data_IF_375383675853
#
_entry.id   IF_375383675853
#
_cell.length_a   1.000
_cell.length_b   1.000
_cell.length_c   1.000
_cell.angle_alpha   90.00
_cell.angle_beta   90.00
_cell.angle_gamma   90.00
#
_symmetry.space_group_name_H-M   'P 1'
#
loop_
_entity.id
_entity.type
_entity.pdbx_description
1 polymer ?
#
# COMPACT_ATOMS: atom_id res chain seq x y z
N UNK A 1 -20.78 19.41 4.88
CA UNK A 1 -21.36 18.12 4.88
C UNK A 1 -20.46 17.35 5.08
N UNK A 2 -19.16 17.00 3.86
CA UNK A 2 -18.11 15.93 3.38
C UNK A 2 -17.01 16.61 5.10
N UNK A 3 -16.43 18.18 5.21
CA UNK A 3 -15.96 18.08 6.43
C UNK A 3 -16.94 17.40 7.84
N UNK A 4 -17.78 17.50 7.81
CA UNK A 4 -18.58 16.95 9.04
C UNK A 4 -18.21 15.19 8.45
N UNK A 5 -19.19 14.75 7.78
CA UNK A 5 -18.21 13.23 7.77
C UNK A 5 -17.08 13.02 8.36
N UNK A 6 -15.92 13.87 7.87
CA UNK A 6 -14.58 13.88 8.08
C UNK A 6 -14.60 13.48 9.46
N UNK A 7 -15.25 14.50 10.17
CA UNK A 7 -15.11 14.86 11.79
C UNK A 7 -15.77 13.27 12.23
N UNK A 8 -17.02 12.86 11.87
CA UNK A 8 -17.53 12.23 12.41
C UNK A 8 -16.32 10.61 12.57
N UNK A 9 -16.48 10.39 11.39
CA UNK A 9 -15.52 9.25 11.09
C UNK A 9 -13.64 9.45 12.14
N UNK A 10 -13.51 10.42 12.05
CA UNK A 10 -12.07 10.63 12.78
C UNK A 10 -12.46 10.60 14.31
N UNK A 11 -14.09 10.85 15.02
CA UNK A 11 -14.58 10.53 16.37
C UNK A 11 -15.15 8.98 16.24
N UNK A 12 -14.76 8.25 15.71
CA UNK A 12 -15.14 6.16 15.47
C UNK A 12 -16.51 6.08 14.56
N UNK A 13 -17.03 7.25 14.19
CA UNK A 13 -18.23 7.03 13.09
C UNK A 13 -18.05 5.61 12.36
N UNK A 14 -18.73 5.01 12.50
CA UNK A 14 -18.76 3.47 11.24
C UNK A 14 -19.46 3.18 10.65
N UNK A 15 -20.84 4.04 10.81
CA UNK A 15 -21.72 4.16 10.01
C UNK A 15 -22.88 5.45 9.98
N UNK A 16 -23.39 5.54 8.68
CA UNK A 16 -24.20 7.12 8.50
C UNK A 16 -25.02 7.14 9.64
N UNK A 17 -25.18 6.34 10.22
CA UNK A 17 -26.32 6.78 11.46
C UNK A 17 -25.84 7.41 12.87
N UNK A 18 -23.77 7.32 13.08
CA UNK A 18 -23.27 7.97 14.09
C UNK A 18 -22.95 9.11 13.32
N UNK A 19 -23.25 9.89 12.59
CA UNK A 19 -23.28 11.53 12.38
C UNK A 19 -23.27 11.91 13.24
N UNK A 20 -24.88 11.23 14.26
CA UNK A 20 -25.42 11.87 15.27
C UNK A 20 -24.44 12.48 16.39
N UNK A 21 -23.37 11.74 16.50
CA UNK A 21 -22.63 11.90 17.39
C UNK A 21 -21.92 13.68 17.04
N UNK A 22 -21.97 13.76 16.12
CA UNK A 22 -21.18 15.40 16.19
C UNK A 22 -22.49 16.53 16.65
N UNK A 23 -23.17 15.73 17.42
CA UNK A 23 -24.69 16.95 17.98
C UNK A 23 -23.70 17.30 19.38
N UNK A 24 -23.12 16.79 19.44
CA UNK A 24 -22.44 17.35 20.73
C UNK A 24 -21.16 18.44 20.46
N UNK A 25 -21.13 18.22 19.47
CA UNK A 25 -19.99 19.76 18.87
C UNK A 25 -20.57 20.73 18.03
N UNK A 26 -22.34 20.85 18.24
CA UNK A 26 -22.78 21.58 17.40
C UNK A 26 -22.65 22.60 17.68
N UNK A 27 -22.35 23.46 19.02
CA UNK A 27 -21.65 24.93 19.37
C UNK A 27 -20.57 24.91 18.18
N UNK A 28 -19.80 24.12 18.02
CA UNK A 28 -18.20 24.46 17.27
C UNK A 28 -18.50 24.09 16.01
N UNK A 29 -19.06 23.03 14.97
CA UNK A 29 -19.51 22.36 14.40
C UNK A 29 -20.76 22.73 13.36
N UNK A 30 -21.88 23.64 14.06
CA UNK A 30 -23.38 23.69 13.69
C UNK A 30 -24.54 22.41 14.34
N UNK A 31 -25.65 22.23 13.15
CA UNK A 31 -26.25 21.30 13.70
C UNK A 31 -25.84 20.19 12.83
N UNK A 32 -26.04 18.83 13.75
CA UNK A 32 -25.21 17.48 13.14
C UNK A 32 -26.30 17.43 11.56
N UNK A 33 -26.14 17.22 10.16
CA UNK A 33 -26.41 16.40 9.64
C UNK A 33 -27.19 15.58 9.56
N UNK A 34 -28.47 15.04 9.48
CA UNK A 34 -29.52 13.47 9.06
C UNK A 34 -28.20 12.85 8.41
N UNK A 35 -28.72 11.22 8.58
CA UNK A 35 -28.08 10.57 7.67
C UNK A 35 -28.66 10.51 6.33
N UNK A 36 -30.03 11.17 5.76
CA UNK A 36 -30.77 11.07 4.57
C UNK A 36 -29.66 12.28 3.86
N UNK A 37 -28.83 13.17 4.74
CA UNK A 37 -28.64 14.19 4.07
C UNK A 37 -26.99 13.73 3.56
N UNK A 38 -26.66 13.08 4.66
CA UNK A 38 -25.42 12.67 4.31
C UNK A 38 -24.73 11.43 3.40
N UNK A 39 -26.11 11.14 3.23
CA UNK A 39 -26.39 9.69 1.71
C UNK A 39 -26.48 10.86 0.45
N UNK A 40 -27.37 11.31 0.45
CA UNK A 40 -27.19 12.61 -0.96
C UNK A 40 -26.15 13.24 -1.01
N UNK A 41 -25.22 14.00 -0.18
CA UNK A 41 -24.32 14.50 -0.18
C UNK A 41 -22.85 13.59 -0.39
N UNK A 42 -23.11 12.42 -0.25
CA UNK A 42 -22.22 10.95 -0.69
C UNK A 42 -22.97 10.80 -2.43
N UNK A 43 -23.73 10.32 -2.56
CA UNK A 43 -23.84 10.42 -3.79
C UNK A 43 -24.02 11.52 -4.76
N UNK A 44 -23.96 12.79 -4.53
CA UNK A 44 -23.41 13.75 -5.39
C UNK A 44 -21.91 13.49 -5.38
N UNK A 45 -21.11 13.24 -4.35
CA UNK A 45 -19.84 13.28 -4.45
C UNK A 45 -19.49 12.39 -4.89
N UNK A 46 -19.88 11.06 -5.28
CA UNK A 46 -19.48 9.92 -6.23
C UNK A 46 -19.54 10.54 -7.77
N UNK A 47 -19.95 11.57 -8.56
CA UNK A 47 -20.15 11.60 -9.41
C UNK A 47 -17.97 12.14 -9.60
N UNK A 48 -17.66 11.94 -11.17
CA UNK A 48 -16.45 12.17 -11.54
C UNK A 48 -15.84 13.83 -11.15
N UNK A 49 -16.81 14.59 -11.61
CA UNK A 49 -16.45 16.45 -11.44
C UNK A 49 -16.33 16.31 -9.98
N UNK A 50 -16.62 15.67 -8.91
CA UNK A 50 -16.65 16.09 -8.03
C UNK A 50 -15.69 15.16 -6.91
N UNK A 51 -15.39 13.89 -7.76
CA UNK A 51 -14.39 13.26 -7.23
C UNK A 51 -13.06 13.73 -7.16
N UNK A 52 -12.89 14.60 -8.88
CA UNK A 52 -11.57 15.63 -9.54
C UNK A 52 -11.35 16.87 -8.08
N UNK A 53 -12.96 17.35 -8.34
CA UNK A 53 -12.74 18.54 -7.06
C UNK A 53 -12.15 18.10 -5.63
N UNK A 54 -12.72 16.95 -5.18
CA UNK A 54 -11.95 16.58 -3.99
C UNK A 54 -11.13 16.30 -3.90
N UNK A 55 -10.52 15.61 -4.93
CA UNK A 55 -8.96 15.28 -4.97
C UNK A 55 -8.03 16.96 -4.80
N UNK A 56 -8.49 17.74 -5.66
CA UNK A 56 -7.72 19.16 -5.76
C UNK A 56 -7.65 20.02 -3.94
N UNK A 57 -8.89 19.90 -3.71
CA UNK A 57 -9.04 20.48 -2.62
C UNK A 57 -7.77 19.41 -1.76
N UNK A 58 -8.05 17.99 -1.49
CA UNK A 58 -7.23 17.42 -0.79
C UNK A 58 -5.64 17.57 -0.57
N UNK A 59 -5.69 17.84 -2.24
CA UNK A 59 -3.92 18.46 -2.67
C UNK A 59 -3.50 19.38 -1.67
N UNK A 60 -4.33 20.19 -1.64
CA UNK A 60 -4.15 22.01 -1.45
C UNK A 60 -4.19 22.23 0.31
N UNK A 61 -4.94 21.17 1.24
CA UNK A 61 -4.83 20.94 2.49
C UNK A 61 -3.60 20.26 2.35
N UNK A 62 -3.33 19.09 1.98
CA UNK A 62 -2.20 18.48 2.05
C UNK A 62 -1.15 19.44 2.28
N UNK A 63 -0.76 19.80 1.24
CA UNK A 63 0.34 20.95 0.95
C UNK A 63 0.42 22.70 1.76
N UNK A 64 -0.73 22.93 2.21
CA UNK A 64 -0.84 23.59 3.22
C UNK A 64 -0.49 23.14 4.67
N UNK A 65 -0.92 21.57 5.20
CA UNK A 65 -0.37 20.74 6.45
C UNK A 65 0.69 20.36 6.24
N UNK A 66 1.75 20.10 5.14
CA UNK A 66 3.35 19.81 4.98
C UNK A 66 4.27 20.89 5.37
N UNK A 67 3.49 22.05 4.90
CA UNK A 67 4.12 23.70 4.76
C UNK A 67 4.17 23.92 6.45
N UNK A 68 3.00 23.49 7.06
CA UNK A 68 3.20 24.05 8.80
C UNK A 68 3.72 23.05 9.51
N UNK A 69 4.11 21.48 9.01
CA UNK A 69 5.13 20.38 9.66
C UNK A 69 6.22 20.99 9.31
N UNK A 70 6.44 21.45 8.18
CA UNK A 70 8.42 21.74 7.77
C UNK A 70 8.86 23.33 8.42
N UNK A 71 7.96 24.13 8.95
CA UNK A 71 8.02 25.20 9.67
C UNK A 71 7.80 24.76 11.52
N UNK A 72 7.81 23.41 11.56
CA UNK A 72 8.29 22.70 13.34
C UNK A 72 9.19 22.73 13.47
N UNK A 73 10.36 22.71 14.57
CA UNK A 73 11.20 22.50 14.88
C UNK A 73 11.73 21.04 14.57
N UNK A 74 10.68 20.09 14.57
CA UNK A 74 11.08 19.15 14.21
C UNK A 74 11.15 18.63 12.84
N UNK A 75 10.72 19.59 11.36
CA UNK A 75 10.89 20.18 10.66
C UNK A 75 10.14 19.12 9.53
N UNK A 76 9.94 18.62 8.48
CA UNK A 76 9.34 17.35 7.93
C UNK A 76 9.94 15.99 8.08
N UNK A 77 8.81 14.84 8.42
CA UNK A 77 9.41 13.49 8.95
C UNK A 77 9.99 12.78 8.30
N UNK A 78 11.19 12.87 7.37
CA UNK A 78 11.61 12.46 6.99
C UNK A 78 12.26 11.17 7.31
N UNK A 79 12.16 9.64 6.26
CA UNK A 79 11.83 8.51 6.86
C UNK A 79 13.38 8.26 7.33
N UNK A 80 13.81 7.07 8.58
CA UNK A 80 14.90 6.64 8.74
C UNK A 80 14.55 5.41 8.57
N UNK A 81 15.35 4.48 7.95
CA UNK A 81 15.82 3.60 7.50
C UNK A 81 17.58 2.82 7.75
N UNK A 82 17.57 1.69 8.27
CA UNK A 82 18.53 1.30 8.99
C UNK A 82 19.69 2.40 9.44
N UNK A 83 18.94 3.07 10.75
CA UNK A 83 19.69 4.47 11.84
C UNK A 83 19.83 5.49 10.51
N UNK A 84 19.76 5.45 9.12
CA UNK A 84 20.44 6.58 8.41
C UNK A 84 18.84 7.37 7.88
N UNK A 85 18.99 8.75 8.52
CA UNK A 85 17.18 9.48 7.51
C UNK A 85 17.77 9.87 6.08
N UNK A 86 16.81 9.61 5.22
CA UNK A 86 16.12 9.42 3.73
C UNK A 86 16.11 11.20 3.82
N UNK A 87 17.08 12.21 3.72
CA UNK A 87 16.86 13.82 4.13
C UNK A 87 16.12 13.79 2.24
N UNK A 88 15.14 14.82 2.15
CA UNK A 88 14.44 15.10 0.69
C UNK A 88 14.14 14.01 -0.24
N UNK A 89 13.69 12.69 0.60
CA UNK A 89 13.36 11.88 -0.06
C UNK A 89 12.30 11.02 0.27
N UNK A 90 10.55 11.38 -0.81
CA UNK A 90 9.78 11.23 -0.29
C UNK A 90 9.73 9.22 -1.25
N UNK A 91 8.87 8.67 0.01
CA UNK A 91 8.60 7.34 0.19
C UNK A 91 7.42 6.92 -0.19
N UNK A 92 6.89 6.50 -1.16
CA UNK A 92 5.09 5.88 -1.32
C UNK A 92 5.45 4.94 -1.67
N UNK A 93 4.49 3.58 -0.88
CA UNK A 93 4.22 2.77 -0.37
C UNK A 93 3.15 2.62 -1.81
N UNK A 94 3.17 0.96 -2.30
CA UNK A 94 2.11 0.62 -3.23
C UNK A 94 1.41 -0.63 -2.61
N UNK A 95 0.52 -0.97 -1.95
CA UNK A 95 -0.54 -2.21 -1.36
C UNK A 95 -1.71 -2.72 -1.81
N UNK A 96 -2.30 -3.63 -1.95
CA UNK A 96 -3.04 -3.87 -1.83
C UNK A 96 -4.37 -4.95 -0.64
N UNK A 97 -5.24 -4.43 -0.47
CA UNK A 97 -5.55 -4.79 0.72
C UNK A 97 -7.12 -5.48 0.41
N UNK A 98 -7.45 -6.81 1.80
CA UNK A 98 -8.96 -7.25 1.36
C UNK A 98 -9.72 -6.42 2.32
N UNK A 99 -11.10 -5.86 1.49
CA UNK A 99 -12.11 -5.22 2.41
C UNK A 99 -13.42 -6.07 2.34
N UNK A 100 -13.73 -6.94 3.55
CA UNK A 100 -15.17 -7.76 3.38
C UNK A 100 -16.59 -6.53 2.92
N UNK A 101 -17.34 -7.48 2.15
CA UNK A 101 -18.37 -6.96 1.74
C UNK A 101 -19.70 -8.55 2.86
N UNK A 102 -20.55 -8.13 3.42
CA UNK A 102 -21.31 -8.94 3.84
C UNK A 102 -22.99 -9.20 3.10
N UNK A 103 -22.91 -8.21 2.06
CA UNK A 103 -24.05 -8.77 0.70
C UNK A 103 -23.53 -8.42 -0.54
N UNK A 104 -24.02 -8.66 -1.58
CA UNK A 104 -23.85 -8.17 -3.02
C UNK A 104 -24.18 -6.80 -3.38
N UNK A 105 -23.00 -6.09 -3.35
CA UNK A 105 -22.82 -5.15 -3.36
C UNK A 105 -22.11 -4.91 -4.84
N UNK A 106 -22.31 -3.53 -6.01
CA UNK A 106 -22.18 -3.29 -7.23
C UNK A 106 -20.86 -3.20 -6.87
N UNK A 107 -20.09 -4.19 -7.62
CA UNK A 107 -18.37 -4.36 -7.49
C UNK A 107 -17.72 -5.44 -6.97
N UNK A 108 -18.47 -5.78 -5.96
CA UNK A 108 -17.85 -6.65 -4.87
C UNK A 108 -18.10 -8.16 -5.68
N UNK A 109 -17.17 -8.71 -5.22
CA UNK A 109 -16.29 -10.39 -6.22
C UNK A 109 -15.82 -11.32 -5.03
N UNK A 110 -16.00 -12.60 -5.22
CA UNK A 110 -15.06 -13.65 -4.43
C UNK A 110 -13.97 -13.21 -4.11
N UNK A 111 -13.06 -13.26 -3.13
CA UNK A 111 -11.70 -12.80 -2.86
C UNK A 111 -10.64 -14.33 -2.92
N UNK A 112 -9.68 -13.86 -3.20
CA UNK A 112 -8.45 -15.32 -3.58
C UNK A 112 -8.57 -15.99 -1.76
N UNK A 113 -8.86 -14.88 -0.80
CA UNK A 113 -8.95 -15.49 0.13
C UNK A 113 -10.46 -16.40 1.12
N UNK A 114 -11.05 -17.15 -0.05
CA UNK A 114 -12.50 -17.48 0.07
C UNK A 114 -13.43 -16.50 0.61
N UNK A 115 -12.91 -15.23 0.90
CA UNK A 115 -14.13 -14.61 1.25
C UNK A 115 -14.94 -13.50 -0.25
N UNK A 116 -16.03 -12.33 0.38
CA UNK A 116 -16.50 -11.83 -0.49
C UNK A 116 -16.45 -10.23 -0.30
N UNK A 117 -16.28 -9.62 -1.58
CA UNK A 117 -15.84 -8.12 -1.02
C UNK A 117 -14.81 -7.25 -2.02
N UNK A 118 -14.06 -6.63 -1.68
CA UNK A 118 -12.96 -5.96 -2.81
C UNK A 118 -11.35 -5.98 -2.21
N UNK A 119 -10.69 -5.96 -3.30
CA UNK A 119 -9.07 -5.44 -3.10
C UNK A 119 -9.20 -4.26 -3.83
N UNK A 120 -9.20 -2.89 -2.58
CA UNK A 120 -8.69 -1.78 -3.26
C UNK A 120 -6.88 -1.82 -3.46
N UNK A 121 -6.77 -1.07 -4.43
CA UNK A 121 -5.41 -1.04 -4.45
C UNK A 121 -5.07 0.58 -4.31
N UNK A 122 -4.08 1.07 -2.77
CA UNK A 122 -3.71 1.84 -2.35
C UNK A 122 -2.24 2.54 -2.73
N UNK A 123 -2.27 3.72 -2.66
CA UNK A 123 -0.81 4.33 -2.50
C UNK A 123 -0.43 5.18 -1.42
N UNK A 124 0.14 5.31 -0.42
CA UNK A 124 0.74 5.54 0.75
C UNK A 124 2.10 6.44 0.76
N UNK A 125 1.76 7.98 1.65
CA UNK A 125 2.90 8.20 1.43
C UNK A 125 3.81 8.06 3.31
N UNK A 126 4.75 7.21 3.13
CA UNK A 126 5.46 6.35 3.98
C UNK A 126 6.11 7.21 5.65
N UNK A 127 6.34 8.68 4.86
CA UNK A 127 7.14 10.42 5.84
C UNK A 127 6.25 10.61 6.49
N UNK A 128 4.69 10.99 6.18
CA UNK A 128 3.56 11.11 6.74
C UNK A 128 2.79 10.02 7.30
N UNK A 129 2.74 8.80 6.97
CA UNK A 129 1.68 7.82 7.04
C UNK A 129 0.13 7.68 6.39
N UNK A 130 0.34 8.93 5.65
CA UNK A 130 -1.12 8.85 4.74
C UNK A 130 -1.24 8.35 3.46
N UNK A 131 -3.19 8.12 3.70
CA UNK A 131 -3.24 7.60 1.84
C UNK A 131 -3.18 8.79 1.17
N UNK A 132 -2.76 8.42 -0.13
CA UNK A 132 -2.56 9.80 -1.67
C UNK A 132 -3.60 8.94 -1.85
N UNK A 133 -3.64 8.00 -2.56
CA UNK A 133 -4.89 7.86 -3.21
C UNK A 133 -4.81 5.99 -2.89
N UNK A 134 -6.01 6.03 -3.35
CA UNK A 134 -6.89 4.31 -3.57
C UNK A 134 -7.96 4.26 -4.05
N UNK A 135 -8.03 3.14 -5.29
CA UNK A 135 -8.69 2.60 -6.11
C UNK A 135 -9.23 1.33 -5.89
N UNK A 136 -10.61 1.29 -5.82
CA UNK A 136 -11.68 0.37 -5.19
C UNK A 136 -11.66 -0.87 -6.03
N UNK A 137 -11.12 -1.78 -6.39
CA UNK A 137 -11.22 -2.66 -6.79
C UNK A 137 -12.32 -3.91 -7.01
N UNK A 138 -12.64 -4.72 -7.73
CA UNK A 138 -13.55 -6.22 -7.31
C UNK A 138 -12.45 -7.21 -6.31
N UNK A 139 -13.02 -7.37 -5.43
CA UNK A 139 -12.48 -8.73 -4.46
C UNK A 139 -11.44 -9.69 -5.70
N UNK A 140 -12.20 -10.22 -6.97
CA UNK A 140 -10.95 -11.42 -7.80
C UNK A 140 -10.41 -10.48 -8.59
N UNK A 141 -9.95 -8.94 -8.00
CA UNK A 141 -8.79 -8.46 -9.11
C UNK A 141 -7.60 -8.75 -8.84
N UNK A 142 -6.80 -8.62 -10.11
CA UNK A 142 -5.28 -9.60 -9.94
C UNK A 142 -4.20 -8.43 -9.33
N UNK A 143 -3.74 -9.16 -8.73
CA UNK A 143 -2.40 -8.21 -7.98
C UNK A 143 -1.69 -7.30 -8.89
N UNK A 144 -1.34 -8.01 -10.10
CA UNK A 144 -0.67 -7.46 -11.28
C UNK A 144 -0.85 -6.61 -11.76
N UNK A 145 -2.21 -5.86 -11.87
CA UNK A 145 -2.97 -5.08 -12.95
C UNK A 145 -2.03 -3.80 -13.26
N UNK A 146 -1.31 -3.74 -14.20
CA UNK A 146 -0.25 -2.40 -14.53
C UNK A 146 -0.96 -1.11 -14.66
N UNK A 147 -2.13 -1.50 -15.43
CA UNK A 147 -3.00 -0.06 -15.61
C UNK A 147 -3.25 0.30 -14.19
N UNK A 148 -4.03 -0.76 -13.04
CA UNK A 148 -4.29 -0.24 -12.23
C UNK A 148 -2.99 0.64 -11.11
N UNK A 149 -1.91 -0.06 -11.17
CA UNK A 149 -1.28 0.81 -10.35
C UNK A 149 -0.76 1.83 -10.97
N UNK A 150 -0.41 2.09 -12.75
CA UNK A 150 -0.19 3.42 -13.25
C UNK A 150 -1.06 4.53 -12.68
N UNK A 151 -2.64 4.12 -12.73
CA UNK A 151 -3.75 5.27 -12.21
C UNK A 151 -3.36 5.49 -10.65
N UNK A 152 -2.66 4.62 -9.72
CA UNK A 152 -3.23 4.74 -8.40
C UNK A 152 -2.05 5.44 -7.94
N UNK A 153 -0.67 5.43 -8.77
CA UNK A 153 0.53 5.92 -8.68
C UNK A 153 0.39 7.51 -9.35
N UNK A 154 -0.11 7.52 -10.27
CA UNK A 154 -0.21 9.35 -10.84
C UNK A 154 -1.37 10.20 -10.50
N UNK A 155 -2.35 9.27 -10.08
CA UNK A 155 -3.19 10.01 -8.80
C UNK A 155 -2.52 10.33 -7.26
N UNK A 156 -1.87 9.34 -6.68
CA UNK A 156 -0.87 9.80 -5.83
C UNK A 156 -0.06 10.97 -5.98
N UNK A 157 0.47 11.02 -7.64
CA UNK A 157 1.88 11.93 -7.45
C UNK A 157 1.34 13.23 -7.49
N UNK A 158 0.02 13.33 -8.33
CA UNK A 158 -0.73 14.71 -7.79
C UNK A 158 -1.31 14.86 -6.99
N UNK A 159 -1.59 14.05 -6.03
CA UNK A 159 -1.66 14.44 -4.67
C UNK A 159 -0.46 14.84 -3.56
N UNK A 160 1.52 14.99 -3.90
CA UNK A 160 1.85 15.06 -3.55
C UNK A 160 2.69 16.58 -3.91
N UNK A 161 3.03 17.31 -2.83
CA UNK A 161 3.33 18.96 -3.58
C UNK A 161 4.62 18.49 -4.14
N UNK A 162 4.56 19.95 -5.15
CA UNK A 162 5.19 19.84 -6.35
C UNK A 162 7.06 19.75 -5.90
N UNK A 163 7.40 20.45 -4.30
CA UNK A 163 8.66 20.31 -4.38
C UNK A 163 9.32 19.09 -3.54
N UNK A 164 8.35 17.81 -3.25
CA UNK A 164 8.43 17.08 -2.44
C UNK A 164 8.25 15.58 -3.72
N UNK A 165 8.37 16.15 -5.02
CA UNK A 165 7.68 15.33 -5.99
C UNK A 165 9.98 15.10 -6.39
N UNK A 166 10.68 15.59 -6.05
CA UNK A 166 12.20 15.83 -6.82
C UNK A 166 12.41 14.44 -6.48
N UNK A 167 12.95 14.22 -5.75
CA UNK A 167 13.21 12.46 -4.80
C UNK A 167 12.39 11.54 -4.40
N UNK A 168 12.36 10.50 -4.94
CA UNK A 168 10.72 10.10 -4.96
C UNK A 168 11.73 8.54 -4.55
N UNK A 169 11.26 7.65 -3.80
CA UNK A 169 11.27 5.97 -3.64
C UNK A 169 9.95 5.45 -3.42
N UNK A 170 9.70 4.48 -4.65
CA UNK A 170 8.52 3.65 -4.63
C UNK A 170 8.51 1.92 -4.19
N UNK A 171 7.87 2.15 -3.10
CA UNK A 171 8.08 0.32 -2.92
C UNK A 171 6.58 -0.36 -3.16
N UNK A 172 7.05 -1.16 -3.56
CA UNK A 172 5.76 -2.43 -4.19
C UNK A 172 6.33 -3.59 -3.69
N UNK A 173 5.23 -4.12 -3.35
CA UNK A 173 5.04 -5.98 -2.59
C UNK A 173 5.64 -6.70 -3.59
N UNK A 174 5.43 -7.85 -3.59
CA UNK A 174 6.14 -9.03 -4.28
C UNK A 174 4.94 -9.60 -5.29
N UNK A 175 3.47 -9.46 -5.15
CA UNK A 175 2.29 -9.26 -5.27
C UNK A 175 1.88 -8.16 -7.00
N UNK A 176 2.80 -7.44 -6.92
CA UNK A 176 2.45 -6.21 -7.42
C UNK A 176 3.72 -5.76 -8.75
N UNK A 177 4.59 -6.37 -8.37
CA UNK A 177 5.64 -6.86 -9.73
C UNK A 177 5.30 -7.23 -10.77
N UNK A 178 5.28 -6.44 -11.49
CA UNK A 178 5.44 -6.77 -13.38
C UNK A 178 6.15 -5.97 -13.93
N UNK A 179 6.53 -6.85 -15.33
CA UNK A 179 7.52 -5.81 -16.25
C UNK A 179 7.01 -4.32 -16.41
N UNK A 180 5.95 -4.09 -16.97
CA UNK A 180 5.21 -3.68 -17.14
C UNK A 180 5.39 -1.96 -15.94
N UNK A 181 5.52 -2.33 -15.40
CA UNK A 181 5.26 -1.73 -13.60
C UNK A 181 6.61 -1.00 -13.83
N UNK A 182 7.75 -2.19 -14.15
CA UNK A 182 9.20 -1.66 -13.19
C UNK A 182 9.61 -0.81 -14.37
N UNK A 183 9.29 -1.33 -16.08
CA UNK A 183 9.08 -0.16 -17.03
C UNK A 183 8.45 1.25 -17.00
N UNK A 184 7.45 1.36 -16.55
CA UNK A 184 6.67 2.51 -15.88
C UNK A 184 7.65 3.51 -15.13
N UNK A 185 7.92 2.73 -13.66
CA UNK A 185 8.60 3.45 -12.68
C UNK A 185 9.96 3.91 -12.95
N UNK A 186 10.83 3.01 -14.52
CA UNK A 186 12.27 4.05 -14.38
C UNK A 186 11.66 5.21 -15.46
N UNK A 187 10.27 5.13 -16.13
CA UNK A 187 10.25 6.28 -16.92
C UNK A 187 9.43 7.14 -16.62
N UNK A 188 9.46 6.99 -14.91
CA UNK A 188 9.21 8.39 -14.23
C UNK A 188 10.13 9.31 -13.85
N UNK A 189 11.17 9.12 -14.09
CA UNK A 189 12.54 9.63 -13.66
C UNK A 189 12.70 10.67 -15.02
N UNK A 190 13.60 11.96 -14.65
CA UNK A 190 13.74 12.90 -15.75
C UNK A 190 14.61 13.88 -15.34
N UNK A 191 15.42 14.93 -15.29
CA UNK A 191 16.37 15.74 -15.21
C UNK A 191 16.11 16.54 -13.87
N UNK A 192 14.51 17.16 -14.05
CA UNK A 192 13.96 17.27 -12.70
C UNK A 192 13.80 16.48 -11.60
N UNK A 193 13.21 15.46 -12.02
CA UNK A 193 12.93 14.06 -10.57
C UNK A 193 13.71 12.72 -10.89
N UNK A 194 13.93 12.47 -9.99
CA UNK A 194 14.86 11.14 -9.24
C UNK A 194 13.57 9.87 -8.85
N UNK A 195 13.45 8.81 -9.73
CA UNK A 195 12.36 8.29 -8.93
C UNK A 195 13.24 6.76 -8.65
N UNK A 196 13.73 7.09 -7.52
CA UNK A 196 14.11 4.97 -7.59
C UNK A 196 12.70 3.73 -6.71
N UNK A 197 13.23 2.87 -6.89
CA UNK A 197 12.28 1.64 -6.85
C UNK A 197 12.75 0.98 -5.77
N UNK A 198 11.56 -0.22 -4.98
CA UNK A 198 12.09 -1.46 -4.37
C UNK A 198 10.68 -2.44 -4.96
N UNK A 199 10.94 -3.53 -5.54
CA UNK A 199 9.40 -4.41 -5.59
C UNK A 199 10.33 -5.31 -4.99
N UNK A 200 9.16 -6.26 -4.35
CA UNK A 200 9.59 -7.49 -3.67
C UNK A 200 9.20 -8.72 -4.96
N UNK A 201 9.49 -10.20 -4.87
CA UNK A 201 9.23 -10.94 -5.93
C UNK A 201 9.48 -12.11 -5.19
N UNK A 202 8.20 -12.85 -5.87
CA UNK A 202 8.05 -14.86 -5.65
C UNK A 202 9.14 -15.34 -6.04
N UNK A 203 9.94 -16.31 -5.73
CA UNK A 203 10.78 -17.12 -6.20
C UNK A 203 10.37 -17.89 -6.68
N UNK A 204 10.64 -18.50 -8.38
CA UNK A 204 10.97 -19.10 -8.73
C UNK A 204 11.57 -20.00 -9.20
N UNK A 205 11.74 -21.51 -9.86
CA UNK A 205 12.96 -21.84 -10.32
C UNK A 205 14.11 -21.70 -10.47
N UNK A 206 13.76 -20.82 -11.59
CA UNK A 206 15.05 -19.69 -12.27
C UNK A 206 15.77 -19.29 -11.19
N UNK A 207 15.04 -18.33 -10.14
CA UNK A 207 15.80 -17.67 -9.09
C UNK A 207 16.43 -18.66 -8.38
N UNK A 208 16.17 -20.13 -7.72
CA UNK A 208 16.65 -21.10 -6.94
C UNK A 208 17.71 -21.44 -7.67
N UNK A 209 17.76 -21.69 -9.15
CA UNK A 209 19.28 -21.64 -9.45
C UNK A 209 20.10 -20.78 -9.19
N UNK A 210 19.96 -19.04 -9.26
CA UNK A 210 20.52 -18.05 -8.88
C UNK A 210 21.00 -18.20 -7.63
N UNK A 211 19.78 -18.37 -6.78
CA UNK A 211 20.04 -18.09 -5.60
C UNK A 211 21.60 -19.48 -4.70
N UNK A 212 21.22 -21.20 -5.67
CA UNK A 212 22.13 -21.89 -5.34
C UNK A 212 23.71 -21.52 -5.69
N UNK A 213 23.70 -20.43 -6.94
CA UNK A 213 24.79 -20.45 -7.18
C UNK A 213 25.72 -18.87 -6.61
N UNK A 214 25.33 -18.83 -5.20
CA UNK A 214 25.47 -17.78 -4.63
C UNK A 214 26.64 -18.23 -3.71
N UNK A 215 28.29 -17.26 -3.98
CA UNK A 215 29.11 -18.11 -2.80
C UNK A 215 28.72 -17.99 -1.66
N UNK A 216 28.75 -19.03 -0.65
CA UNK A 216 28.98 -18.67 0.78
C UNK A 216 29.17 -17.49 1.43
N UNK A 217 30.55 -16.80 1.12
CA UNK A 217 31.12 -15.68 1.56
C UNK A 217 30.08 -14.35 0.96
N UNK A 218 29.43 -14.88 -0.37
CA UNK A 218 28.51 -13.33 -0.17
C UNK A 218 27.62 -13.12 0.64
N UNK A 219 26.85 -14.03 0.78
CA UNK A 219 25.83 -13.83 2.04
C UNK A 219 26.36 -13.09 2.87
N UNK A 220 25.95 -12.19 3.36
CA UNK A 220 26.34 -11.08 4.64
C UNK A 220 25.21 -11.13 5.36
N UNK A 221 24.88 -10.55 6.94
CA UNK A 221 24.39 -10.51 7.64
C UNK A 221 22.98 -9.89 7.63
N UNK A 222 21.89 -9.89 7.96
CA UNK A 222 21.22 -9.04 7.45
C UNK A 222 21.20 -7.35 8.35
N UNK A 223 20.27 -6.90 8.21
CA UNK A 223 20.29 -5.50 8.75
C UNK A 223 19.43 -5.16 9.19
N UNK A 224 18.92 -4.62 10.80
CA UNK A 224 17.96 -4.07 11.24
C UNK A 224 17.79 -2.93 10.98
N UNK A 225 16.33 -2.68 11.27
CA UNK A 225 15.69 -0.77 11.05
C UNK A 225 16.70 0.15 11.77
N UNK A 226 16.93 -0.38 12.94
CA UNK A 226 18.19 0.34 13.51
C UNK A 226 19.47 0.54 13.30
N UNK A 227 19.94 -0.29 12.27
CA UNK A 227 21.21 -0.56 11.51
C UNK A 227 22.17 -1.66 12.20
N UNK A 228 21.55 -2.19 13.02
CA UNK A 228 22.08 -3.25 13.31
C UNK A 228 22.25 -4.59 12.70
N UNK A 229 23.15 -5.59 13.12
CA UNK A 229 23.01 -7.07 12.24
C UNK A 229 22.43 -7.68 13.25
N UNK A 230 21.41 -8.21 12.25
CA UNK A 230 19.98 -9.49 12.41
C UNK A 230 21.07 -10.75 12.31
N UNK A 231 20.78 -11.58 13.61
CA UNK A 231 21.12 -13.06 13.16
C UNK A 231 20.11 -13.60 12.79
N UNK A 232 20.22 -14.89 12.11
CA UNK A 232 19.07 -15.84 11.62
C UNK A 232 18.46 -15.05 9.82
N UNK A 233 19.49 -14.24 9.58
CA UNK A 233 18.86 -13.51 8.13
C UNK A 233 20.64 -13.24 7.63
N UNK A 234 20.56 -13.26 6.31
CA UNK A 234 21.81 -13.40 5.51
C UNK A 234 20.91 -12.43 3.95
N UNK A 235 21.86 -11.53 3.31
CA UNK A 235 21.51 -10.71 2.53
C UNK A 235 22.95 -10.89 1.15
N UNK A 236 22.30 -11.02 0.20
CA UNK A 236 23.17 -10.99 -0.98
C UNK A 236 23.16 -10.26 -2.39
N UNK A 237 23.86 -9.48 -3.10
CA UNK A 237 23.31 -9.24 -4.53
C UNK A 237 23.30 -10.61 -5.46
N UNK A 238 22.64 -10.64 -6.20
CA UNK A 238 22.24 -11.92 -7.17
C UNK A 238 22.47 -11.18 -8.65
N UNK A 239 22.91 -9.85 -9.06
CA UNK A 239 22.17 -9.40 -10.15
C UNK A 239 22.69 -10.13 -11.05
N UNK A 240 24.10 -10.29 -11.15
CA UNK A 240 25.48 -11.34 -12.16
C UNK A 240 24.96 -12.93 -12.15
N UNK A 241 23.40 -13.47 -11.47
CA UNK A 241 23.45 -14.97 -11.26
C UNK A 241 22.21 -15.12 -12.09
N UNK A 242 21.03 -13.90 -12.50
CA UNK A 242 19.69 -13.95 -12.90
C UNK A 242 20.05 -14.22 -14.18
N UNK A 243 19.46 -15.85 -14.45
CA UNK A 243 19.28 -15.99 -15.77
C UNK A 243 18.17 -15.39 -16.50
N UNK A 244 17.36 -14.61 -15.81
CA UNK A 244 16.26 -13.39 -16.77
C UNK A 244 16.45 -12.09 -16.92
N UNK A 245 17.51 -12.07 -16.47
CA UNK A 245 17.82 -10.29 -16.15
C UNK A 245 18.14 -9.84 -18.13
N UNK A 246 18.00 -11.11 -18.60
CA UNK A 246 18.02 -10.49 -20.68
C UNK A 246 17.11 -9.74 -20.82
N UNK A 247 15.57 -9.65 -20.08
CA UNK A 247 14.53 -9.86 -20.36
C UNK A 247 13.63 -8.50 -19.87
N UNK A 248 14.85 -8.18 -19.01
CA UNK A 248 14.60 -6.66 -17.83
C UNK A 248 15.26 -5.58 -18.18
N UNK A 249 14.67 -5.01 -17.87
CA UNK A 249 15.40 -3.65 -18.63
C UNK A 249 17.00 -3.21 -18.16
N UNK A 250 17.79 -2.62 -18.68
CA UNK A 250 19.47 -2.36 -17.86
C UNK A 250 19.47 -1.99 -16.32
N UNK A 251 20.46 -1.99 -15.75
CA UNK A 251 20.50 -1.24 -14.46
C UNK A 251 19.76 -1.50 -13.61
N UNK A 252 19.06 -2.75 -12.95
CA UNK A 252 18.29 -3.02 -12.49
C UNK A 252 19.22 -3.52 -11.57
N UNK A 253 19.28 -4.22 -9.93
CA UNK A 253 20.08 -4.49 -9.27
C UNK A 253 18.86 -5.81 -8.74
N UNK A 254 18.99 -6.64 -8.85
CA UNK A 254 18.68 -8.33 -7.74
C UNK A 254 19.32 -8.43 -6.56
N UNK A 255 18.50 -8.32 -5.02
CA UNK A 255 18.88 -8.39 -3.58
C UNK A 255 18.11 -9.82 -3.53
N UNK A 256 19.22 -11.02 -2.83
CA UNK A 256 18.64 -12.12 -2.60
C UNK A 256 18.82 -12.17 -1.13
N UNK A 257 17.91 -12.44 -0.31
CA UNK A 257 17.38 -12.20 1.37
C UNK A 257 17.05 -13.81 1.93
N UNK A 258 17.68 -14.36 2.51
CA UNK A 258 17.19 -15.64 3.52
C UNK A 258 17.23 -15.24 4.91
N UNK A 259 16.29 -15.99 4.94
CA UNK A 259 16.04 -16.25 6.30
C UNK A 259 15.64 -17.27 7.30
N UNK A 260 15.93 -17.95 8.43
CA UNK A 260 15.54 -18.98 9.08
C UNK A 260 14.10 -19.18 9.39
N UNK A 261 13.50 -20.25 8.90
CA UNK A 261 11.69 -19.95 8.86
C UNK A 261 11.02 -19.95 10.06
N UNK A 262 9.85 -18.93 9.96
CA UNK A 262 8.76 -19.30 11.87
C UNK A 262 8.45 -20.81 11.39
N UNK A 263 7.99 -20.98 12.72
CA UNK A 263 6.88 -21.92 12.44
C UNK A 263 5.36 -22.15 11.33
N UNK A 264 5.05 -20.79 11.20
CA UNK A 264 3.92 -20.16 10.61
C UNK A 264 4.42 -20.54 8.82
N UNK A 265 5.91 -20.43 8.72
CA UNK A 265 6.15 -20.76 7.47
C UNK A 265 6.47 -21.88 6.94
N UNK A 266 6.82 -22.87 7.90
CA UNK A 266 7.03 -24.19 7.41
C UNK A 266 6.34 -24.68 6.65
N UNK A 267 5.16 -24.63 6.60
CA UNK A 267 3.92 -25.01 5.76
C UNK A 267 3.80 -24.54 4.59
N UNK A 268 4.30 -23.59 4.20
CA UNK A 268 4.57 -23.12 2.69
C UNK A 268 5.85 -22.97 2.23
N UNK A 269 6.87 -23.80 2.78
CA UNK A 269 8.38 -23.46 1.73
C UNK A 269 8.34 -24.78 0.64
N UNK A 270 9.16 -24.06 -0.54
CA UNK A 270 9.19 -24.99 -1.43
C UNK A 270 10.06 -25.98 -0.88
N UNK A 271 10.09 -27.19 -1.77
CA UNK A 271 11.10 -28.26 -1.84
C UNK A 271 12.92 -28.14 -1.67
N UNK A 272 13.23 -26.61 -1.97
CA UNK A 272 14.00 -26.16 -1.89
C UNK A 272 14.91 -25.85 -0.98
N UNK A 273 13.54 -24.71 -0.13
CA UNK A 273 13.67 -23.83 1.17
C UNK A 273 13.78 -24.81 2.42
N UNK A 274 12.87 -26.03 1.96
CA UNK A 274 13.23 -27.37 3.18
C UNK A 274 14.53 -28.23 3.09
N UNK A 275 14.74 -27.90 2.22
CA UNK A 275 16.37 -28.83 1.81
C UNK A 275 17.43 -27.81 2.19
N UNK A 276 17.18 -26.35 1.78
CA UNK A 276 18.35 -26.05 2.60
C UNK A 276 18.60 -25.07 3.84
N UNK A 277 17.04 -25.22 4.41
CA UNK A 277 16.46 -24.84 6.19
C UNK A 277 16.98 -23.08 5.96
N UNK A 278 16.52 -22.39 5.27
CA UNK A 278 15.87 -20.94 4.86
C UNK A 278 14.63 -20.68 3.91
N UNK A 279 13.91 -19.45 4.63
CA UNK A 279 12.97 -19.54 3.10
C UNK A 279 13.61 -18.08 2.75
N UNK A 280 13.43 -18.10 1.30
CA UNK A 280 14.06 -17.04 0.60
C UNK A 280 13.43 -15.85 -0.29
N UNK A 281 13.40 -14.62 -0.28
CA UNK A 281 12.76 -13.60 -1.10
C UNK A 281 13.80 -12.78 -2.12
N UNK A 282 13.44 -12.59 -2.63
CA UNK A 282 14.00 -11.28 -3.62
C UNK A 282 13.41 -9.97 -3.67
N UNK A 283 14.09 -9.30 -3.78
CA UNK A 283 13.70 -7.57 -4.64
C UNK A 283 14.87 -6.77 -5.26
N UNK A 284 14.22 -6.49 -6.27
CA UNK A 284 14.54 -5.53 -7.87
C UNK A 284 14.36 -4.14 -7.79
N UNK A 285 15.43 -3.67 -7.49
CA UNK A 285 15.66 -1.96 -7.82
C UNK A 285 16.30 -1.48 -8.80
N UNK A 286 16.05 -0.07 -8.95
CA UNK A 286 17.40 0.55 -9.79
C UNK A 286 18.08 1.31 -8.41
N UNK A 287 17.86 1.41 -7.37
CA UNK A 287 19.13 1.90 -6.40
C UNK A 287 20.51 1.77 -7.30
N UNK A 288 21.37 2.57 -8.06
CA UNK A 288 22.31 2.57 -8.32
C UNK A 288 23.75 2.28 -7.41
N UNK A 289 24.66 1.76 -7.88
CA UNK A 289 25.79 1.19 -7.02
C UNK A 289 26.13 2.17 -6.79
N UNK A 290 26.59 3.37 -6.82
CA UNK A 290 26.36 4.70 -5.87
C UNK A 290 25.68 4.80 -4.83
N UNK A 291 24.36 4.10 -4.37
CA UNK A 291 23.46 4.10 -3.58
C UNK A 291 22.38 5.59 -3.71
N UNK A 292 21.76 5.53 -2.74
CA UNK A 292 20.38 6.73 -2.51
C UNK A 292 21.59 8.46 -2.18
N UNK A 293 21.37 9.43 -3.20
CA UNK A 293 22.15 10.37 -2.98
C UNK A 293 21.93 10.93 -1.74
N UNK A 294 22.66 11.24 -1.05
CA UNK A 294 22.81 11.85 0.55
C UNK A 294 22.77 10.80 1.53
N UNK A 295 23.24 9.45 1.21
CA UNK A 295 22.63 8.46 2.13
C UNK A 295 23.93 7.18 1.91
N UNK A 296 25.22 7.84 2.59
CA UNK A 296 26.54 6.76 2.77
C UNK A 296 26.20 5.61 2.97
N UNK A 297 26.29 4.41 1.99
CA UNK A 297 26.27 2.83 2.28
C UNK A 297 25.15 2.42 1.80
N UNK A 298 23.96 3.34 1.41
CA UNK A 298 22.51 2.57 0.87
C UNK A 298 22.91 1.93 -0.48
N UNK A 299 24.11 1.78 -0.70
CA UNK A 299 24.61 1.23 -2.25
C UNK A 299 24.64 -0.58 -1.84
N UNK A 300 24.57 -0.74 -0.17
CA UNK A 300 24.87 -1.97 0.18
C UNK A 300 23.42 -2.83 0.33
N UNK A 301 23.56 -4.30 -0.45
CA UNK A 301 22.53 -4.99 -0.17
C UNK A 301 21.57 -4.94 1.17
N UNK A 302 22.32 -5.33 1.80
CA UNK A 302 21.50 -5.03 3.16
C UNK A 302 20.89 -3.48 3.83
N UNK A 303 21.11 -2.70 2.69
CA UNK A 303 20.64 -1.51 3.32
C UNK A 303 19.12 -1.34 2.49
N UNK A 304 19.50 -1.67 0.92
CA UNK A 304 18.28 -2.06 0.26
C UNK A 304 17.06 -3.07 0.61
N UNK A 305 17.81 -4.04 1.45
CA UNK A 305 16.88 -5.06 1.84
C UNK A 305 15.81 -4.02 2.78
N UNK A 306 16.71 -3.59 3.44
CA UNK A 306 16.03 -2.92 5.00
C UNK A 306 14.72 -1.60 4.21
N UNK A 307 14.97 -1.12 3.15
CA UNK A 307 14.62 -0.18 2.66
C UNK A 307 13.46 -0.65 1.88
N UNK A 308 13.08 -1.45 1.40
CA UNK A 308 12.39 -2.56 1.13
C UNK A 308 11.31 -3.06 1.88
N UNK A 309 11.85 -3.56 3.49
CA UNK A 309 11.42 -4.25 4.12
C UNK A 309 10.40 -3.68 5.06
N UNK A 310 10.96 -1.97 5.03
CA UNK A 310 9.93 -0.81 5.82
C UNK A 310 8.91 -0.75 5.18
N UNK A 311 8.34 -1.44 3.70
CA UNK A 311 6.73 -1.41 3.27
C UNK A 311 5.82 -1.76 4.06
N UNK A 312 6.06 -3.08 5.16
CA UNK A 312 5.41 -3.42 6.07
C UNK A 312 5.03 -2.18 7.36
N UNK A 313 5.40 -1.53 7.15
CA UNK A 313 5.07 0.01 8.17
C UNK A 313 3.93 0.18 7.57
N UNK A 314 3.35 0.60 6.50
CA UNK A 314 1.91 0.77 5.85
C UNK A 314 0.50 -0.17 6.39
N UNK A 315 1.41 -1.95 6.34
CA UNK A 315 0.13 -2.96 6.82
C UNK A 315 -0.19 -2.78 8.27
N UNK A 316 0.69 -2.05 9.00
CA UNK A 316 0.34 -2.21 10.48
C UNK A 316 -0.05 -0.56 10.78
N UNK A 317 0.76 0.48 10.10
CA UNK A 317 -0.18 1.97 10.50
C UNK A 317 -1.15 2.10 9.61
N UNK A 318 -0.61 2.58 8.15
CA UNK A 318 -1.56 2.96 7.54
C UNK A 318 -3.26 2.26 6.76
N UNK A 319 -2.58 0.99 6.42
CA UNK A 319 -4.30 0.10 6.19
C UNK A 319 -4.60 -0.55 7.90
N UNK A 320 -3.88 -0.62 8.48
CA UNK A 320 -4.79 -0.93 9.77
C UNK A 320 -5.88 -0.22 9.86
N UNK A 321 -4.93 1.35 9.74
CA UNK A 321 -5.89 2.64 10.92
C UNK A 321 -6.86 2.36 9.96
N UNK A 322 -7.10 2.61 8.46
CA UNK A 322 -8.32 2.98 7.61
C UNK A 322 -8.81 1.80 7.57
N UNK A 323 -8.74 0.39 8.39
CA UNK A 323 -9.97 -0.58 8.63
C UNK A 323 -10.43 -0.25 9.31
N UNK A 324 -10.06 0.25 10.86
CA UNK A 324 -10.31 0.58 11.98
C UNK A 324 -11.49 1.62 11.83
N UNK A 325 -10.72 2.54 10.96
CA UNK A 325 -11.69 3.52 10.69
C UNK A 325 -13.11 3.46 9.89
N UNK A 326 -13.27 2.43 9.57
CA UNK A 326 -14.61 1.66 8.38
C UNK A 326 -14.35 1.34 7.44
N UNK A 327 -12.92 1.45 6.66
CA UNK A 327 -12.29 0.87 5.53
C UNK A 327 -12.09 -0.79 5.62
N UNK A 328 -12.67 -1.23 6.63
CA UNK A 328 -12.26 -2.65 6.81
C UNK A 328 -13.60 -3.44 6.25
N UNK A 329 -15.01 -2.88 6.23
CA UNK A 329 -16.02 -3.98 6.10
C UNK A 329 -16.79 -2.76 5.52
N UNK A 330 -17.55 -2.86 3.79
CA UNK A 330 -18.72 -2.56 3.44
C UNK A 330 -20.23 -2.60 3.97
N UNK A 331 -20.62 -1.87 4.83
CA UNK A 331 -21.89 -1.99 5.21
C UNK A 331 -22.39 -1.96 4.50
N UNK A 332 -23.64 -3.01 4.69
CA UNK A 332 -25.04 -3.40 3.70
C UNK A 332 -25.92 -1.85 4.05
N UNK A 333 -27.18 -1.59 2.52
CA UNK A 333 -27.79 -1.01 2.32
C UNK A 333 -28.58 -0.70 3.79
N UNK A 334 -29.07 0.11 3.95
CA UNK A 334 -30.11 0.07 5.02
C UNK A 334 -31.66 0.00 4.40
N UNK A 335 -31.57 -1.03 5.32
CA UNK A 335 -33.36 -2.04 4.55
C UNK A 335 -33.89 -2.60 5.58
N UNK A 336 -33.24 -3.01 6.55
CA UNK A 336 -33.49 -4.49 7.52
C UNK A 336 -32.77 -4.32 8.92
N UNK A 337 -33.10 -3.92 9.94
CA UNK A 337 -32.57 -3.90 11.05
C UNK A 337 -31.92 -5.82 11.75
N UNK A 338 -31.36 -5.31 11.96
CA UNK A 338 -30.39 -6.33 12.35
C UNK A 338 -30.12 -5.85 14.39
N UNK A 339 -30.70 -6.98 15.18
CA UNK A 339 -30.03 -6.49 16.78
C UNK A 339 -28.75 -6.87 16.60
N UNK A 340 -27.73 -5.89 17.58
CA UNK A 340 -26.48 -5.71 17.47
C UNK A 340 -26.76 -7.06 19.05
N UNK A 341 -25.31 -7.89 18.50
CA UNK A 341 -24.59 -8.98 19.32
C UNK A 341 -24.10 -7.95 19.97
N UNK A 342 -23.73 -7.77 21.25
CA UNK A 342 -23.06 -7.36 22.21
C UNK A 342 -21.46 -7.72 21.68
N UNK A 343 -20.36 -7.32 21.84
CA UNK A 343 -18.90 -7.38 21.57
C UNK A 343 -18.90 -6.74 22.82
N UNK A 344 -17.72 -6.92 23.64
CA UNK A 344 -16.96 -6.58 24.52
C UNK A 344 -16.26 -5.13 24.25
N UNK A 345 -16.15 -4.09 24.73
CA UNK A 345 -15.23 -2.54 24.60
C UNK A 345 -14.05 -3.20 24.90
N UNK A 346 -12.93 -3.20 24.08
CA UNK A 346 -11.83 -3.14 24.83
C UNK A 346 -11.56 -1.31 24.65
N UNK A 347 -10.82 -0.78 25.90
CA UNK A 347 -10.30 0.24 25.97
C UNK A 347 -9.81 1.20 24.69
N UNK A 348 -9.69 2.03 24.45
CA UNK A 348 -9.76 3.48 23.12
C UNK A 348 -8.16 3.51 23.81
N UNK A 349 -7.07 2.86 22.54
CA UNK A 349 -5.50 3.36 22.43
C UNK A 349 -5.09 5.01 22.96
N UNK A 350 -4.35 5.40 23.59
CA UNK A 350 -3.72 6.55 23.75
C UNK A 350 -3.44 7.05 22.03
N UNK A 351 -3.53 8.37 21.56
CA UNK A 351 -3.26 8.64 20.56
C UNK A 351 -2.37 9.44 20.61
N UNK A 352 -1.02 9.07 19.39
CA UNK A 352 0.09 9.95 19.69
C UNK A 352 -0.70 10.90 18.27
N UNK A 353 -0.58 12.38 18.21
CA UNK A 353 -1.05 13.43 17.26
C UNK A 353 -0.64 13.00 16.01
N UNK A 354 -1.65 12.20 15.06
CA UNK A 354 -1.04 12.16 13.38
C UNK A 354 -2.14 12.06 12.81
N UNK A 355 -2.26 12.08 11.30
CA UNK A 355 -2.87 12.86 10.67
C UNK A 355 -4.21 12.12 10.32
N UNK A 356 -5.79 12.75 11.13
CA UNK A 356 -7.15 12.12 11.36
C UNK A 356 -7.47 12.42 10.22
N UNK A 357 -7.07 13.49 8.99
CA UNK A 357 -7.41 14.58 7.22
C UNK A 357 -7.50 13.14 6.71
N UNK A 358 -6.61 12.17 6.23
CA UNK A 358 -6.05 11.73 4.93
C UNK A 358 -7.04 10.18 5.21
N UNK A 359 -7.22 9.16 6.14
CA UNK A 359 -7.71 8.39 6.45
C UNK A 359 -9.24 8.24 6.09
N UNK A 360 -9.77 9.90 6.68
CA UNK A 360 -11.36 10.19 6.59
C UNK A 360 -11.87 10.50 4.79
N UNK A 361 -10.53 11.01 4.38
CA UNK A 361 -10.85 11.21 3.06
C UNK A 361 -10.67 9.70 2.38
N UNK A 362 -9.92 9.33 2.12
CA UNK A 362 -9.74 7.69 1.37
C UNK A 362 -11.21 6.80 1.95
N UNK A 363 -11.59 6.92 3.12
CA UNK A 363 -13.12 6.03 3.34
C UNK A 363 -14.25 6.73 2.69
N UNK A 364 -14.44 8.41 2.03
CA UNK A 364 -14.84 8.14 1.08
C UNK A 364 -14.94 7.93 -0.04
N UNK A 365 -13.65 7.15 -0.52
CA UNK A 365 -13.45 7.41 -1.97
C UNK A 365 -13.46 5.97 -2.15
N UNK A 366 -13.51 5.21 -1.55
CA UNK A 366 -13.55 3.94 -0.95
C UNK A 366 -15.44 3.71 -1.29
N UNK A 367 -16.29 4.04 -0.55
CA UNK A 367 -17.64 3.76 -0.93
C UNK A 367 -18.08 4.11 -1.86
N UNK A 368 -17.09 4.82 -3.03
CA UNK A 368 -18.02 5.36 -4.24
C UNK A 368 -17.34 5.12 -5.77
N UNK A 369 -16.54 4.19 -5.53
CA UNK A 369 -15.59 4.05 -7.15
C UNK A 369 -16.05 3.41 -7.49
N UNK A 370 -17.33 2.28 -6.50
CA UNK A 370 -17.86 1.44 -7.17
C UNK A 370 -18.88 1.90 -8.49
N UNK A 371 -19.14 2.84 -8.14
CA UNK A 371 -20.66 3.33 -9.23
C UNK A 371 -20.25 3.76 -10.34
N UNK A 372 -18.78 4.33 -10.82
CA UNK A 372 -18.45 4.64 -11.90
C UNK A 372 -17.75 4.03 -12.89
N UNK A 373 -17.63 2.70 -12.60
CA UNK A 373 -16.99 1.82 -13.62
C UNK A 373 -17.76 1.20 -14.33
N UNK A 374 -18.77 0.72 -13.66
CA UNK A 374 -20.14 0.02 -14.28
C UNK A 374 -20.68 0.23 -16.11
N UNK A 375 -20.75 1.72 -16.42
CA UNK A 375 -20.84 2.48 -17.46
C UNK A 375 -20.16 2.24 -18.88
N UNK A 376 -19.07 1.68 -18.62
CA UNK A 376 -17.90 1.54 -19.68
C UNK A 376 -17.32 0.51 -20.09
N UNK A 377 -17.40 -1.12 -19.29
CA UNK A 377 -17.35 -1.83 -19.58
C UNK A 377 -18.65 -3.43 -20.75
N UNK A 378 -18.14 -2.67 -22.21
CA UNK A 378 -18.56 -3.84 -22.59
C UNK A 378 -17.75 -5.00 -22.76
N UNK A 379 -18.43 -6.27 -22.80
CA UNK A 379 -18.20 -7.50 -22.52
C UNK A 379 -16.66 -8.07 -23.30
N UNK A 380 -15.29 -8.59 -22.30
CA UNK A 380 -14.81 -9.38 -23.00
C UNK A 380 -14.63 -10.13 -22.10
N UNK A 381 -15.01 -11.80 -22.05
CA UNK A 381 -14.71 -13.29 -20.82
C UNK A 381 -13.09 -13.37 -20.70
N UNK A 382 -12.73 -13.68 -19.69
CA UNK A 382 -11.25 -13.52 -19.22
C UNK A 382 -10.76 -15.33 -19.82
N UNK A 383 -9.78 -15.84 -20.59
CA UNK A 383 -9.62 -16.80 -20.87
C UNK A 383 -9.62 -17.85 -20.02
N UNK A 384 -10.02 -19.03 -19.84
CA UNK A 384 -10.17 -19.73 -18.56
C UNK A 384 -8.51 -20.35 -18.41
N UNK A 385 -8.85 -21.01 -17.45
CA UNK A 385 -7.35 -21.30 -16.51
C UNK A 385 -7.63 -22.78 -17.24
N UNK A 386 -6.33 -23.12 -17.25
CA UNK A 386 -6.07 -24.78 -17.72
C UNK A 386 -6.50 -25.48 -16.62
N UNK A 387 -7.64 -26.52 -15.80
CA UNK A 387 -7.72 -27.44 -15.18
C UNK A 387 -6.41 -28.47 -15.11
N UNK A 388 -5.76 -28.47 -13.64
CA UNK A 388 -4.89 -29.85 -13.63
C UNK A 388 -5.58 -31.27 -13.48
N UNK A 389 -5.18 -31.61 -13.63
CA UNK A 389 -5.30 -33.26 -14.09
C UNK A 389 -5.14 -33.80 -12.75
N UNK A 390 -6.55 -34.47 -12.35
CA UNK A 390 -6.19 -35.52 -11.17
C UNK A 390 -5.72 -36.93 -11.46
N UNK A 391 -4.48 -37.22 -10.69
CA UNK A 391 -4.54 -38.38 -10.62
C UNK A 391 -5.12 -39.62 -9.80
N UNK A 392 -5.53 -40.49 -10.63
CA UNK A 392 -6.32 -41.54 -10.21
C UNK A 392 -4.98 -42.93 -9.85
N UNK A 393 -5.41 -43.49 -9.00
CA UNK A 393 -4.70 -44.49 -8.21
C UNK A 393 -3.88 -44.40 -7.41
#
# INVERSE_FOLDING_TARGET
MLASLAVAIALGATSMSDIALLAHLSPVLGAAPSGSTVRRALDLAGTPRMLDRVARARAKAREHAWNLIERTPAGFPWLAVAGKTLTGWLVIDMDATLVTSSSDKEGAAPTWKKGYGFHPLAAWCANTRECLNMLLRPGNAGSNTFTDHKEVLAAALRQVPARFRRKLIVRVDGAGASHDLIEHLLSLSTSARKVLFTCGWMITAADEDAIRNVPAGAWKPGTGQDGTAEQDKDVAEITGLMTRAGNWPDGLRWIARRVKPSRRHLRNLTGYEKKTGWKYSITCTNIPDGGIGGVPGSHHPQYIDVVHREHAVVETGGVRTAKTMGCGTCHRRPGRSIQAGSSPRTSPPTWPPGPASSATATTLTCAKQTRTRSATGSGTSPPGWPATPASAS
#
